data_IF_805638377238
#
_entry.id   IF_805638377238
#
_cell.length_a   1.000
_cell.length_b   1.000
_cell.length_c   1.000
_cell.angle_alpha   90.00
_cell.angle_beta   90.00
_cell.angle_gamma   90.00
#
_symmetry.space_group_name_H-M   'P 1'
#
loop_
_entity.id
_entity.type
_entity.pdbx_description
1 polymer ?
#
# COMPACT_ATOMS: atom_id res chain seq x y z
N UNK A 1 -20.00 -14.12 2.41
CA UNK A 1 -20.38 -13.36 1.72
C UNK A 1 -22.18 -13.35 2.75
N UNK A 2 -21.52 -12.29 4.04
CA UNK A 2 -22.93 -11.62 5.16
C UNK A 2 -23.59 -10.58 3.71
N UNK A 3 -24.79 -11.18 3.84
CA UNK A 3 -25.51 -10.79 2.48
C UNK A 3 -27.10 -10.41 3.50
N UNK A 4 -27.15 -9.38 3.64
CA UNK A 4 -28.22 -8.92 3.71
C UNK A 4 -29.33 -8.78 2.50
N UNK A 5 -30.04 -9.55 2.19
CA UNK A 5 -31.08 -9.48 1.09
C UNK A 5 -30.63 -8.67 0.06
N UNK A 6 -30.39 -9.81 -0.73
CA UNK A 6 -30.60 -9.77 -2.31
C UNK A 6 -29.95 -8.70 -3.17
N UNK A 7 -30.45 -7.05 -3.00
CA UNK A 7 -30.43 -6.15 -3.65
C UNK A 7 -28.93 -5.07 -3.19
N UNK A 8 -28.82 -5.77 -2.13
CA UNK A 8 -27.66 -4.82 -1.32
C UNK A 8 -26.13 -5.45 -1.46
N UNK A 9 -26.84 -6.72 -1.97
CA UNK A 9 -25.17 -7.63 -2.28
C UNK A 9 -24.83 -6.99 -3.49
N UNK A 10 -25.88 -7.21 -4.60
CA UNK A 10 -25.26 -7.08 -6.49
C UNK A 10 -24.28 -5.61 -6.35
N UNK A 11 -25.02 -4.41 -5.46
CA UNK A 11 -24.42 -3.15 -5.33
C UNK A 11 -23.28 -3.63 -4.24
N UNK A 12 -22.82 -3.99 -3.03
CA UNK A 12 -21.84 -4.70 -2.88
C UNK A 12 -20.69 -5.27 -4.21
N UNK A 13 -20.99 -5.98 -4.40
CA UNK A 13 -19.86 -6.89 -5.15
C UNK A 13 -19.64 -5.75 -6.77
N UNK A 14 -20.59 -4.81 -7.22
CA UNK A 14 -20.41 -3.89 -8.03
C UNK A 14 -19.37 -2.75 -7.30
N UNK A 15 -19.59 -2.26 -6.28
CA UNK A 15 -18.86 -1.45 -5.61
C UNK A 15 -17.53 -2.09 -5.50
N UNK A 16 -17.12 -3.11 -5.10
CA UNK A 16 -15.77 -3.83 -4.82
C UNK A 16 -15.04 -3.73 -6.58
N UNK A 17 -15.80 -3.95 -7.23
CA UNK A 17 -15.49 -4.78 -8.51
C UNK A 17 -14.87 -3.14 -8.68
N UNK A 18 -15.57 -2.19 -8.44
CA UNK A 18 -15.52 -0.41 -8.71
C UNK A 18 -13.90 0.17 -8.25
N UNK A 19 -14.42 -0.81 -6.74
CA UNK A 19 -13.02 -0.04 -6.27
C UNK A 19 -11.27 -0.85 -6.91
N UNK A 20 -11.72 -2.51 -7.35
CA UNK A 20 -10.78 -3.01 -7.70
C UNK A 20 -9.77 -2.36 -9.09
N UNK A 21 -11.49 -2.01 -10.11
CA UNK A 21 -10.98 -1.25 -11.18
C UNK A 21 -10.21 0.01 -11.29
N UNK A 22 -10.44 0.70 -10.58
CA UNK A 22 -10.30 2.00 -9.99
C UNK A 22 -8.47 1.87 -9.65
N UNK A 23 -8.11 1.22 -9.13
CA UNK A 23 -6.66 0.51 -7.90
C UNK A 23 -6.42 0.32 -9.13
N UNK A 24 -6.67 -0.66 -10.20
CA UNK A 24 -5.93 -0.78 -11.20
C UNK A 24 -5.33 -0.12 -12.28
N UNK A 25 -6.33 0.70 -12.67
CA UNK A 25 -5.58 1.98 -13.04
C UNK A 25 -4.65 2.76 -12.11
N UNK A 26 -4.82 3.30 -10.78
CA UNK A 26 -3.84 4.00 -10.66
C UNK A 26 -2.51 3.60 -10.19
N UNK A 27 -2.84 2.17 -9.75
CA UNK A 27 -1.74 1.68 -9.73
C UNK A 27 -0.25 1.87 -11.02
N UNK A 28 -0.71 2.65 -12.14
CA UNK A 28 0.20 3.41 -13.21
C UNK A 28 0.19 4.67 -12.98
N UNK A 29 -1.10 5.40 -12.97
CA UNK A 29 -1.24 6.67 -13.26
C UNK A 29 -0.34 7.52 -11.98
N UNK A 30 -1.18 6.92 -10.64
CA UNK A 30 -0.09 7.46 -9.88
C UNK A 30 -0.82 8.01 -9.45
N UNK A 31 -1.48 8.93 -9.44
CA UNK A 31 -1.99 10.27 -9.08
C UNK A 31 -2.81 10.65 -8.16
N UNK A 32 -4.05 9.48 -7.38
CA UNK A 32 -4.71 9.71 -6.07
C UNK A 32 -4.92 9.01 -5.65
N UNK A 33 -3.30 7.50 -5.82
CA UNK A 33 -2.95 6.94 -4.37
C UNK A 33 -3.78 5.61 -3.98
N UNK A 34 -4.74 5.58 -4.81
CA UNK A 34 -6.10 4.37 -5.16
C UNK A 34 -5.66 3.27 -4.72
N UNK A 35 -4.77 2.91 -5.46
CA UNK A 35 -3.82 1.78 -5.08
C UNK A 35 -3.37 1.12 -4.27
N UNK A 36 -2.63 2.39 -3.28
CA UNK A 36 -1.88 2.48 -1.89
C UNK A 36 -3.17 1.03 -1.29
N UNK A 37 -2.39 0.23 -0.05
CA UNK A 37 -3.58 -0.82 0.78
C UNK A 37 -3.71 0.26 1.41
N UNK A 38 -3.31 1.42 2.24
CA UNK A 38 -4.18 1.81 3.37
C UNK A 38 -5.97 2.35 2.51
N UNK A 39 -5.71 2.71 1.11
CA UNK A 39 -6.64 3.38 0.83
C UNK A 39 -7.89 2.32 -0.16
N UNK A 40 -7.07 1.06 -0.97
CA UNK A 40 -7.87 -0.13 -1.27
C UNK A 40 -8.19 -0.76 -0.03
N UNK A 41 -7.86 -1.45 0.69
CA UNK A 41 -8.31 -2.31 1.98
C UNK A 41 -9.40 -1.42 2.45
N UNK A 42 -9.25 0.04 3.29
CA UNK A 42 -10.13 0.55 3.76
C UNK A 42 -11.46 0.76 2.74
N UNK A 43 -11.16 1.29 1.73
CA UNK A 43 -12.56 1.04 0.60
C UNK A 43 -13.51 -0.28 0.52
N UNK A 44 -12.60 -1.22 0.64
CA UNK A 44 -13.41 -2.22 0.82
C UNK A 44 -13.82 -3.07 1.95
N UNK A 45 -13.22 -2.50 2.84
CA UNK A 45 -14.24 -2.93 4.00
C UNK A 45 -15.13 -1.91 4.11
N UNK A 46 -15.02 -0.78 3.61
CA UNK A 46 -16.07 0.08 4.38
C UNK A 46 -17.11 -0.01 3.10
N UNK A 47 -17.16 -0.56 1.94
CA UNK A 47 -18.02 -1.41 0.79
C UNK A 47 -18.70 -2.56 1.52
N UNK A 48 -18.49 -3.32 2.43
CA UNK A 48 -18.83 -4.77 3.07
C UNK A 48 -19.27 -4.51 4.68
N UNK A 49 -18.86 -3.40 4.90
CA UNK A 49 -19.00 -3.11 6.47
C UNK A 49 -17.99 -3.63 7.34
N UNK A 50 -17.23 -4.21 7.11
CA UNK A 50 -15.55 -4.51 7.56
C UNK A 50 -14.49 -3.14 7.71
N UNK A 51 -15.10 -1.99 7.99
CA UNK A 51 -14.34 -0.91 7.99
C UNK A 51 -13.06 -1.05 8.85
N UNK A 52 -12.94 -1.43 10.32
CA UNK A 52 -11.99 -1.66 11.37
C UNK A 52 -10.94 -2.88 10.69
N UNK A 53 -11.30 -3.86 10.03
CA UNK A 53 -10.55 -4.77 9.26
C UNK A 53 -9.80 -4.82 8.21
N UNK A 54 -10.46 -3.68 7.13
CA UNK A 54 -10.08 -3.28 6.32
C UNK A 54 -9.09 -2.40 6.38
N UNK A 55 -9.07 -1.03 7.24
CA UNK A 55 -7.79 -0.50 8.14
C UNK A 55 -7.17 -1.12 8.35
N UNK A 56 -7.16 -2.09 9.26
CA UNK A 56 -5.89 -2.84 10.03
C UNK A 56 -4.93 -3.84 9.24
N UNK A 57 -5.82 -4.09 8.10
CA UNK A 57 -4.92 -4.91 7.15
C UNK A 57 -4.34 -3.77 6.26
N UNK A 58 -5.25 -2.73 5.59
CA UNK A 58 -4.67 -1.73 4.92
C UNK A 58 -3.25 -0.88 5.62
N UNK A 59 -3.38 -1.06 6.88
CA UNK A 59 -2.37 -0.26 7.75
C UNK A 59 -0.95 -1.04 7.62
N UNK A 60 -1.54 -2.31 7.36
CA UNK A 60 -0.39 -3.81 7.62
C UNK A 60 0.24 -3.83 6.29
N UNK A 61 -0.56 -3.93 5.73
CA UNK A 61 -0.05 -3.86 4.12
C UNK A 61 0.66 -2.61 3.71
N UNK A 62 0.39 -1.59 4.34
CA UNK A 62 0.69 -0.30 3.75
C UNK A 62 2.54 -0.53 4.48
N UNK A 63 2.56 -0.84 5.56
CA UNK A 63 3.86 -0.39 6.16
C UNK A 63 4.79 -1.70 5.54
N UNK A 64 4.52 -2.70 5.41
CA UNK A 64 5.27 -4.20 4.66
C UNK A 64 5.72 -3.00 2.94
N UNK A 65 4.37 -2.71 2.15
CA UNK A 65 4.67 -2.25 1.09
C UNK A 65 5.86 -0.87 1.02
N UNK A 66 6.31 -0.03 2.16
CA UNK A 66 7.25 0.98 2.11
C UNK A 66 8.50 0.27 2.16
N UNK A 67 8.91 -1.15 2.08
CA UNK A 67 9.63 -1.31 1.77
C UNK A 67 10.37 -2.18 0.37
N UNK A 68 8.70 -2.24 -0.44
CA UNK A 68 8.74 -2.40 -1.81
C UNK A 68 8.60 -1.30 -2.71
N UNK A 69 9.83 -1.11 -2.93
CA UNK A 69 10.72 -0.03 -3.99
C UNK A 69 11.24 -0.90 -5.14
N UNK A 70 11.35 0.10 -6.41
CA UNK A 70 12.09 -0.07 -7.26
C UNK A 70 14.01 0.10 -7.28
N UNK A 71 14.23 -0.78 -7.60
CA UNK A 71 15.84 -0.67 -7.23
C UNK A 71 16.37 -1.33 -8.36
N UNK A 72 17.05 -0.34 -9.48
CA UNK A 72 17.67 0.01 -10.62
C UNK A 72 16.34 -1.16 -11.90
N UNK A 73 17.08 -2.31 -12.04
CA UNK A 73 16.27 -3.16 -12.66
C UNK A 73 15.27 -4.18 -12.52
N UNK A 74 14.88 -3.96 -10.91
CA UNK A 74 14.16 -5.03 -9.81
C UNK A 74 12.71 -3.83 -10.08
N UNK A 75 11.51 -4.94 -10.13
CA UNK A 75 10.68 -4.05 -10.18
C UNK A 75 9.69 -4.55 -9.09
N UNK A 76 9.13 -3.54 -8.39
CA UNK A 76 8.54 -3.67 -6.99
C UNK A 76 7.31 -4.50 -7.04
N UNK A 77 6.69 -5.12 -5.77
CA UNK A 77 5.76 -6.34 -6.02
C UNK A 77 4.54 -5.51 -6.15
N UNK A 78 3.31 -6.09 -7.20
CA UNK A 78 2.06 -5.69 -7.51
C UNK A 78 1.32 -5.42 -6.15
N UNK A 79 1.64 -4.08 -5.44
CA UNK A 79 0.64 -3.61 -4.07
C UNK A 79 -0.48 -3.12 -4.71
N UNK A 80 -1.35 -3.09 -5.66
CA UNK A 80 -2.65 -2.91 -5.98
C UNK A 80 -2.98 -4.40 -5.59
N UNK A 81 -3.14 -5.17 -6.72
CA UNK A 81 -3.25 -6.56 -6.73
C UNK A 81 -3.74 -7.53 -5.46
N UNK A 82 -2.01 -7.25 -4.32
CA UNK A 82 -1.68 -8.11 -3.14
C UNK A 82 -3.19 -7.28 -2.47
N UNK A 83 -3.21 -5.87 -2.47
CA UNK A 83 -4.65 -5.33 -1.32
C UNK A 83 -5.45 -5.81 -1.55
N UNK A 84 -5.92 -5.91 -2.58
CA UNK A 84 -7.65 -5.92 -3.50
C UNK A 84 -8.09 -7.64 -3.15
N UNK A 85 -7.04 -8.51 -3.70
CA UNK A 85 -7.42 -9.58 -3.24
C UNK A 85 -7.50 -10.26 -1.64
N UNK A 86 -6.00 -9.77 -1.09
CA UNK A 86 -6.10 -9.95 0.51
C UNK A 86 -7.47 -9.26 1.32
N UNK A 87 -7.81 -8.19 0.93
CA UNK A 87 -9.21 -7.56 1.17
C UNK A 87 -10.38 -8.42 1.55
N UNK A 88 -10.68 -9.25 0.34
CA UNK A 88 -11.81 -9.90 -0.18
C UNK A 88 -11.23 -11.48 0.56
N UNK A 89 -10.12 -11.69 0.47
CA UNK A 89 -9.71 -13.34 1.43
C UNK A 89 -10.14 -12.99 2.95
N UNK A 90 -9.87 -11.26 3.37
CA UNK A 90 -10.06 -11.18 4.97
C UNK A 90 -11.49 -11.26 5.13
N UNK A 91 -12.01 -10.71 4.13
CA UNK A 91 -14.11 -10.52 3.83
C UNK A 91 -14.06 -11.89 4.39
N UNK A 92 -14.10 -12.68 3.68
CA UNK A 92 -14.68 -14.00 3.21
C UNK A 92 -13.99 -14.89 4.54
N UNK A 93 -12.59 -15.00 5.00
CA UNK A 93 -12.56 -15.44 5.99
C UNK A 93 -12.86 -15.64 7.41
N UNK A 94 -13.23 -13.87 7.59
CA UNK A 94 -14.21 -13.26 8.76
C UNK A 94 -15.16 -13.94 9.23
N UNK A 95 -15.94 -14.80 8.45
CA UNK A 95 -17.42 -16.08 8.33
C UNK A 95 -16.67 -17.17 9.27
N UNK A 96 -15.66 -17.27 9.54
CA UNK A 96 -14.42 -18.85 9.94
C UNK A 96 -14.68 -18.55 11.02
N UNK A 97 -14.51 -19.79 12.25
CA UNK A 97 -14.57 -19.50 13.94
C UNK A 97 -12.88 -19.33 14.09
N UNK A 98 -12.51 -18.54 13.43
CA UNK A 98 -10.51 -18.34 13.66
C UNK A 98 -10.95 -16.81 13.93
N UNK A 99 -10.28 -16.10 15.16
CA UNK A 99 -9.92 -14.84 15.50
C UNK A 99 -9.66 -13.81 14.22
N UNK A 100 -10.04 -13.09 13.67
CA UNK A 100 -10.16 -11.87 12.85
C UNK A 100 -8.61 -11.30 12.45
N UNK A 101 -7.54 -11.45 13.78
CA UNK A 101 -5.84 -11.04 13.63
C UNK A 101 -5.62 -12.44 13.23
N UNK A 102 -5.87 -13.49 13.10
CA UNK A 102 -5.08 -14.55 12.46
C UNK A 102 -5.52 -14.27 11.05
N UNK A 103 -6.80 -14.18 10.40
CA UNK A 103 -7.23 -13.95 9.37
C UNK A 103 -6.45 -13.00 8.74
N UNK A 104 -6.32 -11.99 9.39
CA UNK A 104 -5.67 -10.76 8.60
C UNK A 104 -4.23 -10.84 8.70
N UNK A 105 -3.74 -11.49 9.04
CA UNK A 105 -2.49 -12.30 8.92
C UNK A 105 -2.18 -12.82 7.97
N UNK A 106 -2.93 -13.70 8.05
CA UNK A 106 -3.00 -14.94 6.78
C UNK A 106 -3.35 -14.20 5.23
N UNK A 107 -4.14 -13.05 5.70
CA UNK A 107 -4.30 -12.11 4.21
C UNK A 107 -2.94 -11.41 3.64
N UNK A 108 -2.20 -10.85 4.87
CA UNK A 108 -1.14 -9.90 4.67
C UNK A 108 -0.02 -11.31 4.04
N UNK A 109 0.51 -12.21 4.46
CA UNK A 109 1.51 -13.24 4.04
C UNK A 109 1.03 -13.59 2.94
N UNK A 110 -0.70 -13.72 2.57
CA UNK A 110 -0.91 -14.17 0.64
C UNK A 110 -0.70 -13.03 0.07
N UNK A 111 -0.74 -11.98 0.59
CA UNK A 111 -0.55 -10.56 -0.32
C UNK A 111 1.04 -10.81 -0.90
N UNK A 112 1.72 -11.33 -0.40
CA UNK A 112 3.35 -11.25 -1.07
C UNK A 112 3.36 -11.83 -2.38
N UNK A 113 2.50 -13.60 -2.08
CA UNK A 113 2.51 -14.27 -3.42
C UNK A 113 1.91 -13.56 -4.59
N UNK A 114 0.60 -12.66 -4.25
CA UNK A 114 -0.46 -12.53 -4.90
C UNK A 114 0.08 -11.23 -5.71
N UNK A 115 1.26 -10.27 -4.75
CA UNK A 115 1.78 -9.12 -5.74
C UNK A 115 2.83 -10.14 -6.71
N UNK A 116 3.42 -10.86 -6.77
CA UNK A 116 4.19 -11.75 -7.77
C UNK A 116 3.49 -12.23 -9.22
N UNK A 117 1.90 -12.55 -8.52
CA UNK A 117 1.52 -12.63 -9.88
C UNK A 117 0.53 -11.50 -10.32
N UNK A 118 0.28 -10.39 -9.69
CA UNK A 118 0.08 -8.95 -10.08
C UNK A 118 1.36 -8.39 -11.09
N UNK A 119 2.30 -8.35 -10.79
CA UNK A 119 3.49 -8.38 -11.49
C UNK A 119 3.77 -9.04 -13.05
N UNK A 120 3.29 -10.33 -12.96
CA UNK A 120 3.61 -10.79 -13.78
C UNK A 120 2.23 -10.95 -15.30
N UNK A 121 1.00 -10.37 -14.52
CA UNK A 121 -0.15 -9.84 -15.31
C UNK A 121 -0.10 -8.39 -16.03
N UNK A 122 1.06 -7.75 -15.19
CA UNK A 122 1.41 -6.15 -15.50
C UNK A 122 2.17 -6.54 -16.80
N UNK A 123 3.22 -7.55 -16.61
CA UNK A 123 4.12 -7.73 -17.64
C UNK A 123 3.21 -8.06 -18.93
N UNK A 124 2.40 -9.13 -18.89
CA UNK A 124 1.30 -9.36 -20.21
C UNK A 124 0.62 -8.34 -20.39
N UNK A 125 0.10 -7.18 -19.86
CA UNK A 125 -0.69 -6.29 -20.05
C UNK A 125 0.03 -5.22 -20.97
N UNK A 126 1.24 -4.83 -20.21
CA UNK A 126 2.12 -4.52 -20.89
C UNK A 126 2.63 -4.85 -22.87
N UNK A 127 2.75 -5.84 -22.52
CA UNK A 127 2.59 -6.31 -23.90
C UNK A 127 2.20 -6.78 -24.78
N UNK A 128 0.81 -6.88 -24.52
CA UNK A 128 -0.85 -6.38 -25.14
C UNK A 128 -0.84 -4.97 -25.57
N UNK A 129 0.07 -4.25 -24.87
CA UNK A 129 -0.85 -2.63 -25.12
C UNK A 129 0.76 -2.51 -26.43
N UNK A 130 1.68 -2.67 -26.03
CA UNK A 130 2.81 -2.54 -26.91
C UNK A 130 2.42 -2.82 -28.55
N UNK A 131 1.74 -4.21 -28.06
CA UNK A 131 1.26 -5.19 -30.02
C UNK A 131 0.00 -3.94 -30.43
N UNK A 132 -1.03 -3.46 -29.36
CA UNK A 132 -1.75 -2.79 -30.06
C UNK A 132 -1.16 -1.78 -30.73
N UNK A 133 -0.19 -0.88 -30.16
CA UNK A 133 0.09 0.64 -30.34
C UNK A 133 1.47 0.43 -31.90
N UNK A 134 1.78 -1.09 -32.15
CA UNK A 134 2.23 -1.32 -33.51
C UNK A 134 1.18 -1.43 -34.58
N UNK A 135 0.43 -1.78 -34.30
CA UNK A 135 -0.73 -1.56 -35.54
C UNK A 135 -1.47 -0.74 -35.55
N UNK A 136 -1.28 1.14 -34.84
CA UNK A 136 -1.53 1.96 -34.89
C UNK A 136 -1.47 2.48 -36.22
N UNK A 137 -2.34 3.00 -37.20
CA UNK A 137 -2.46 4.10 -38.28
C UNK A 137 -2.10 4.97 -37.68
N UNK A 138 -1.16 5.88 -38.16
CA UNK A 138 -0.77 7.26 -37.66
C UNK A 138 -1.85 7.98 -38.02
N UNK A 139 -2.84 8.11 -38.55
CA UNK A 139 -4.21 8.70 -38.96
C UNK A 139 -4.72 8.65 -37.62
N UNK A 140 -5.13 7.64 -36.16
CA UNK A 140 -5.69 8.00 -35.31
C UNK A 140 -5.13 8.21 -34.39
N UNK A 141 -6.35 8.93 -33.54
CA UNK A 141 -5.94 9.77 -32.26
C UNK A 141 -5.38 9.34 -31.53
N UNK A 142 -3.74 9.38 -30.90
CA UNK A 142 -3.10 8.64 -29.79
C UNK A 142 -4.10 8.74 -28.44
N UNK A 143 -4.31 9.60 -28.17
CA UNK A 143 -5.23 9.14 -27.02
C UNK A 143 -6.67 8.10 -26.83
N UNK A 144 -6.63 7.68 -27.63
CA UNK A 144 -7.95 6.54 -27.68
C UNK A 144 -7.09 5.20 -27.58
N UNK A 145 -6.01 5.05 -27.86
CA UNK A 145 -5.10 3.46 -27.63
C UNK A 145 -4.42 4.33 -25.82
N UNK A 146 -3.97 5.39 -25.75
CA UNK A 146 -4.43 5.76 -23.93
C UNK A 146 -5.00 5.14 -23.09
N UNK A 147 -6.37 5.61 -23.11
CA UNK A 147 -7.22 5.01 -22.71
C UNK A 147 -7.65 3.26 -22.73
N UNK A 148 -7.10 2.76 -24.13
CA UNK A 148 -7.50 1.32 -24.05
C UNK A 148 -6.08 0.62 -23.09
N UNK A 149 -5.21 1.53 -22.85
CA UNK A 149 -4.20 1.15 -22.43
C UNK A 149 -4.05 1.05 -20.88
N UNK A 150 -4.91 2.20 -20.15
CA UNK A 150 -5.36 2.54 -18.79
C UNK A 150 -6.40 1.31 -18.44
N UNK A 151 -7.26 0.95 -19.63
CA UNK A 151 -8.61 0.31 -19.22
C UNK A 151 -7.80 -1.41 -18.73
N UNK A 152 -7.08 -1.53 -19.62
CA UNK A 152 -6.52 -2.75 -19.29
C UNK A 152 -5.91 -2.99 -18.02
N UNK A 153 -5.01 -1.70 -17.71
CA UNK A 153 -4.21 -2.07 -16.55
C UNK A 153 -5.64 -2.19 -15.20
N UNK A 154 -6.62 -1.84 -15.41
CA UNK A 154 -8.06 -1.65 -14.71
C UNK A 154 -8.07 -3.79 -14.39
N UNK A 155 -8.38 -3.85 -15.69
CA UNK A 155 -8.97 -5.36 -16.16
C UNK A 155 -7.97 -6.20 -15.57
N UNK A 156 -7.03 -5.97 -15.32
CA UNK A 156 -5.63 -6.88 -14.92
C UNK A 156 -6.24 -7.48 -13.69
N UNK A 157 -6.53 -6.11 -12.59
CA UNK A 157 -7.23 -6.56 -11.03
C UNK A 157 -8.32 -7.05 -11.15
N UNK A 158 -9.20 -6.70 -11.88
CA UNK A 158 -10.80 -7.16 -12.41
C UNK A 158 -10.92 -8.22 -12.04
N UNK A 159 -10.23 -9.08 -13.13
CA UNK A 159 -10.33 -10.17 -14.02
C UNK A 159 -9.80 -11.46 -12.70
N UNK A 160 -9.03 -11.49 -11.67
CA UNK A 160 -8.56 -12.23 -10.09
C UNK A 160 -9.68 -11.74 -9.29
N UNK A 161 -10.05 -10.03 -9.24
CA UNK A 161 -11.25 -9.99 -8.57
C UNK A 161 -12.29 -10.89 -8.52
N UNK A 162 -12.73 -10.78 -9.75
CA UNK A 162 -14.03 -11.93 -10.47
C UNK A 162 -13.90 -13.02 -9.82
N UNK A 163 -12.72 -13.93 -10.18
CA UNK A 163 -12.82 -14.93 -9.52
C UNK A 163 -12.92 -15.48 -8.17
N UNK A 164 -12.56 -14.97 -7.58
CA UNK A 164 -11.93 -14.77 -6.13
C UNK A 164 -13.60 -14.71 -5.59
N UNK A 165 -14.30 -13.48 -6.02
CA UNK A 165 -16.12 -13.38 -5.81
C UNK A 165 -16.81 -14.59 -6.11
N UNK A 166 -16.49 -15.49 -6.92
CA UNK A 166 -16.91 -16.53 -7.66
C UNK A 166 -16.84 -17.57 -6.72
N UNK A 167 -15.57 -17.63 -5.88
CA UNK A 167 -15.45 -18.93 -4.64
C UNK A 167 -16.33 -18.79 -3.73
N UNK A 168 -17.19 -19.91 -2.65
CA UNK A 168 -17.86 -19.73 -1.92
C UNK A 168 -16.71 -19.37 -0.76
N UNK A 169 -17.71 -18.66 0.30
CA UNK A 169 -17.08 -18.33 1.36
C UNK A 169 -16.62 -19.32 2.49
N UNK A 170 -17.81 -20.68 2.12
CA UNK A 170 -17.74 -21.82 2.65
C UNK A 170 -15.65 -22.67 2.66
N UNK A 171 -15.95 -22.59 0.73
CA UNK A 171 -14.52 -22.99 0.77
C UNK A 171 -13.47 -22.26 1.38
N UNK A 172 -13.30 -20.96 1.68
CA UNK A 172 -12.56 -20.02 1.86
C UNK A 172 -12.21 -20.31 2.99
N UNK A 173 -13.40 -20.67 4.01
CA UNK A 173 -13.53 -20.69 5.56
C UNK A 173 -13.07 -22.42 5.74
N UNK A 174 -13.09 -23.40 4.94
CA UNK A 174 -12.57 -25.00 4.95
C UNK A 174 -11.08 -24.84 5.00
N UNK A 175 -10.83 -24.25 4.39
CA UNK A 175 -8.99 -24.27 3.89
C UNK A 175 -8.58 -23.70 5.59
N UNK A 176 -9.00 -22.00 5.71
CA UNK A 176 -8.41 -21.78 6.59
C UNK A 176 -8.51 -22.41 8.04
N UNK A 177 -9.71 -23.10 7.90
CA UNK A 177 -9.78 -23.89 9.65
C UNK A 177 -8.61 -25.19 9.71
N UNK A 178 -7.97 -25.50 8.25
CA UNK A 178 -7.46 -26.57 7.91
C UNK A 178 -5.96 -26.32 8.29
N UNK A 179 -5.52 -25.19 8.47
CA UNK A 179 -4.53 -24.62 8.81
C UNK A 179 -4.10 -24.32 10.41
N UNK A 180 -3.16 -24.80 11.24
CA UNK A 180 -2.80 -25.56 11.96
C UNK A 180 -2.47 -23.78 12.66
N UNK A 181 -2.95 -23.64 14.24
CA UNK A 181 -3.00 -22.57 14.57
C UNK A 181 -1.33 -21.88 15.42
N UNK A 182 -0.60 -22.98 15.19
CA UNK A 182 0.88 -22.51 14.86
C UNK A 182 1.98 -21.92 13.59
N UNK A 183 0.93 -22.27 12.58
CA UNK A 183 1.36 -21.55 11.15
C UNK A 183 0.97 -19.92 11.61
N UNK A 184 -0.82 -19.93 11.66
CA UNK A 184 -0.75 -18.60 12.07
C UNK A 184 0.13 -17.82 12.80
N UNK A 185 0.40 -18.09 13.94
CA UNK A 185 0.91 -17.67 14.74
C UNK A 185 2.62 -17.19 14.47
N UNK A 186 2.93 -17.90 13.35
CA UNK A 186 4.16 -17.83 12.61
C UNK A 186 4.09 -16.50 11.12
N UNK A 187 2.77 -16.70 10.97
CA UNK A 187 2.58 -15.77 9.56
C UNK A 187 2.25 -14.10 10.45
N UNK A 188 1.75 -13.87 11.74
CA UNK A 188 1.64 -12.68 12.20
C UNK A 188 2.67 -12.50 13.00
N UNK A 189 4.00 -13.09 13.48
CA UNK A 189 5.42 -13.09 13.62
C UNK A 189 6.13 -12.55 12.42
N UNK A 190 6.21 -13.21 11.28
CA UNK A 190 6.75 -12.85 10.25
C UNK A 190 6.08 -11.21 10.00
N UNK A 191 4.66 -11.44 9.50
CA UNK A 191 4.24 -10.14 8.75
C UNK A 191 4.71 -8.81 10.06
N UNK A 192 5.22 -9.21 10.95
CA UNK A 192 6.03 -8.28 11.92
C UNK A 192 7.11 -7.92 11.14
N UNK A 193 8.06 -9.05 11.29
CA UNK A 193 9.46 -8.91 10.55
C UNK A 193 9.68 -8.05 9.48
N UNK A 194 9.00 -8.64 8.30
CA UNK A 194 8.67 -7.94 7.23
C UNK A 194 8.56 -6.12 7.06
N UNK A 195 7.34 -5.74 7.98
CA UNK A 195 7.62 -4.30 8.28
C UNK A 195 8.41 -3.98 8.97
N UNK A 196 9.17 -4.60 9.80
CA UNK A 196 10.68 -3.99 10.33
C UNK A 196 11.41 -3.83 9.46
N UNK A 197 11.49 -4.51 8.54
CA UNK A 197 12.50 -4.42 7.22
C UNK A 197 12.12 -3.71 6.49
N UNK A 198 11.26 -2.83 6.02
CA UNK A 198 10.60 -1.79 5.63
C UNK A 198 11.09 -0.67 5.95
N UNK A 199 10.59 -0.27 7.55
CA UNK A 199 11.03 0.34 8.34
C UNK A 199 12.87 0.40 8.09
N UNK A 200 13.37 -0.11 7.99
CA UNK A 200 14.63 -0.48 8.52
C UNK A 200 15.06 0.66 6.98
N UNK A 201 14.51 0.14 5.75
CA UNK A 201 14.82 0.37 4.65
C UNK A 201 14.64 2.13 4.21
N UNK A 202 13.84 2.16 4.79
CA UNK A 202 13.18 3.77 4.95
C UNK A 202 14.16 4.55 5.71
N UNK A 203 14.58 4.08 7.03
CA UNK A 203 15.36 4.78 7.96
C UNK A 203 16.87 5.03 7.32
N UNK A 204 17.39 3.94 6.50
CA UNK A 204 18.57 4.07 5.87
C UNK A 204 18.18 4.58 4.30
N UNK A 205 17.22 4.94 3.86
CA UNK A 205 17.15 6.46 2.78
C UNK A 205 16.98 7.28 2.88
N UNK A 206 16.77 7.76 4.46
CA UNK A 206 16.42 9.06 4.50
C UNK A 206 17.34 9.42 5.82
N UNK A 207 18.34 8.37 6.18
CA UNK A 207 19.36 8.49 6.98
C UNK A 207 20.51 9.42 6.54
N UNK A 208 20.68 10.61 7.28
CA UNK A 208 21.78 11.47 7.26
C UNK A 208 22.86 11.68 9.04
N UNK A 209 23.92 12.15 8.69
CA UNK A 209 24.25 12.73 10.13
C UNK A 209 23.76 13.24 11.00
N UNK A 210 22.61 14.06 10.29
CA UNK A 210 21.51 14.95 10.88
C UNK A 210 20.32 14.43 11.22
N UNK A 211 19.62 13.61 11.06
CA UNK A 211 18.53 12.76 11.27
C UNK A 211 18.82 11.68 12.11
N UNK A 212 19.62 11.40 12.44
CA UNK A 212 19.83 10.00 13.26
C UNK A 212 19.99 10.26 14.65
N UNK A 213 20.27 11.52 15.59
CA UNK A 213 20.23 11.54 16.79
C UNK A 213 17.87 11.70 16.77
N UNK A 214 17.61 12.68 15.93
CA UNK A 214 16.30 12.49 16.04
C UNK A 214 15.85 10.62 15.85
N UNK A 215 16.39 9.73 15.09
CA UNK A 215 15.65 8.35 15.22
C UNK A 215 15.76 7.84 16.30
N UNK A 216 17.25 8.34 17.14
CA UNK A 216 17.54 7.57 18.51
C UNK A 216 16.72 8.37 19.56
N UNK A 217 16.19 9.50 19.25
CA UNK A 217 15.08 10.16 20.55
C UNK A 217 14.01 9.38 20.19
N UNK A 218 13.35 9.47 18.90
CA UNK A 218 12.16 8.57 18.10
C UNK A 218 12.12 6.78 19.22
N UNK A 219 13.17 6.08 18.84
CA UNK A 219 13.25 5.38 19.42
C UNK A 219 13.52 4.92 20.53
N UNK A 220 13.89 6.07 21.56
CA UNK A 220 14.39 6.10 22.89
C UNK A 220 12.66 6.12 23.25
N UNK A 221 11.41 7.13 23.03
CA UNK A 221 10.60 7.51 23.38
C UNK A 221 9.27 6.17 22.95
N UNK A 222 9.85 5.64 21.66
CA UNK A 222 8.96 4.47 21.32
C UNK A 222 9.02 3.12 22.25
N UNK A 223 10.11 3.07 23.05
CA UNK A 223 10.39 2.06 24.00
C UNK A 223 9.50 2.39 24.82
N UNK A 224 8.82 3.44 25.34
CA UNK A 224 8.09 3.81 26.71
C UNK A 224 6.36 3.34 26.12
N UNK A 225 6.35 2.65 27.64
CA UNK A 225 5.48 1.70 26.93
C UNK A 225 3.64 2.01 26.85
N UNK A 226 3.79 3.49 27.77
CA UNK A 226 2.28 4.14 27.87
C UNK A 226 1.98 5.79 26.90
N UNK A 227 2.95 5.89 25.75
CA UNK A 227 3.13 6.59 25.22
C UNK A 227 2.01 6.12 23.78
N UNK A 228 1.13 7.02 23.81
CA UNK A 228 0.21 6.82 22.53
C UNK A 228 0.65 7.57 21.53
N UNK A 229 0.28 7.05 20.06
CA UNK A 229 0.54 7.52 18.71
C UNK A 229 0.82 8.74 18.71
N UNK A 230 -0.35 9.14 19.06
CA UNK A 230 -0.37 11.20 19.04
C UNK A 230 0.35 11.92 19.68
N UNK A 231 0.62 11.38 21.18
CA UNK A 231 1.41 11.85 21.53
C UNK A 231 2.77 11.99 20.97
N UNK A 232 3.31 10.81 20.42
CA UNK A 232 4.46 10.67 19.80
C UNK A 232 4.65 11.70 18.61
N UNK A 233 3.26 11.87 17.50
CA UNK A 233 3.08 12.88 16.45
C UNK A 233 3.53 14.11 17.06
N UNK A 234 3.21 15.00 18.13
CA UNK A 234 3.18 15.66 18.58
C UNK A 234 4.61 16.03 19.52
N UNK A 235 4.98 15.47 19.53
CA UNK A 235 6.92 15.50 20.29
C UNK A 235 7.30 16.03 19.06
N UNK A 236 7.30 14.86 18.12
CA UNK A 236 7.82 14.47 16.85
C UNK A 236 7.72 15.90 15.75
N UNK A 237 6.44 16.42 15.99
CA UNK A 237 5.91 17.32 15.06
C UNK A 237 6.85 18.79 15.71
N UNK A 238 7.06 19.04 17.34
CA UNK A 238 7.69 20.17 18.11
C UNK A 238 8.91 20.21 17.78
N UNK A 239 9.88 18.80 17.60
CA UNK A 239 11.34 18.98 17.39
C UNK A 239 11.72 19.59 16.35
N UNK A 240 10.91 18.65 15.08
CA UNK A 240 11.00 19.31 13.77
C UNK A 240 11.10 20.44 13.81
N UNK A 241 10.02 21.11 14.45
CA UNK A 241 9.38 22.63 14.28
C UNK A 241 10.71 23.90 15.07
N UNK A 242 11.22 22.87 16.10
CA UNK A 242 12.39 23.31 16.72
C UNK A 242 13.92 23.61 15.90
N UNK A 243 14.08 22.61 15.32
CA UNK A 243 15.26 21.97 14.06
C UNK A 243 14.74 22.92 13.09
N UNK A 244 13.51 23.41 12.72
CA UNK A 244 13.67 24.66 11.53
C UNK A 244 14.05 25.84 12.37
N UNK A 245 13.32 25.99 13.22
CA UNK A 245 13.55 27.47 13.99
C UNK A 245 15.03 27.83 14.24
N UNK A 246 15.97 27.08 14.74
CA UNK A 246 16.98 27.22 15.03
C UNK A 246 17.95 27.17 13.55
N UNK A 247 17.54 25.90 12.79
CA UNK A 247 18.70 26.26 11.28
C UNK A 247 18.06 28.10 10.30
N UNK A 248 17.10 28.09 10.62
CA UNK A 248 16.54 29.54 9.85
C UNK A 248 17.39 30.82 10.67
N UNK A 249 17.38 30.73 12.24
CA UNK A 249 18.08 31.58 12.60
C UNK A 249 19.60 31.39 12.51
N UNK A 250 20.51 30.24 12.13
CA UNK A 250 22.21 29.88 11.75
C UNK A 250 22.01 30.85 10.78
N UNK A 251 21.12 30.48 9.53
CA UNK A 251 21.29 31.22 8.31
C UNK A 251 21.30 32.53 8.13
N UNK A 252 20.07 33.28 8.73
CA UNK A 252 20.40 34.75 9.12
C UNK A 252 21.22 35.68 9.99
N UNK A 253 22.30 34.74 10.53
CA UNK A 253 23.53 35.07 11.12
C UNK A 253 24.47 34.92 10.33
N UNK A 254 24.94 34.07 9.33
CA UNK A 254 25.62 34.17 8.29
C UNK A 254 25.02 34.91 7.38
N UNK A 255 24.38 35.65 6.89
CA UNK A 255 23.71 36.67 5.84
C UNK A 255 24.25 38.08 6.44
N UNK A 256 24.48 37.92 7.82
CA UNK A 256 24.64 39.71 8.31
C UNK A 256 26.26 39.55 8.18
N UNK A 257 26.83 38.33 8.41
CA UNK A 257 28.77 38.89 8.16
C UNK A 257 29.39 39.10 7.31
N UNK A 258 28.47 39.00 5.95
CA UNK A 258 29.31 38.34 4.49
C UNK A 258 28.12 38.97 3.48
N UNK A 259 27.61 39.68 3.47
CA UNK A 259 27.01 40.70 2.53
C UNK A 259 27.06 40.68 1.17
N UNK A 260 28.62 40.28 0.73
CA UNK A 260 29.30 39.72 -0.58
C UNK A 260 29.27 38.86 -1.34
N UNK A 261 29.37 38.06 -0.05
CA UNK A 261 29.47 36.60 -0.67
C UNK A 261 28.10 35.87 -0.67
N UNK A 262 27.22 35.96 -1.04
CA UNK A 262 26.50 35.65 -1.18
C UNK A 262 25.71 36.03 -2.38
N UNK A 263 26.47 37.03 -2.76
CA UNK A 263 25.83 37.41 -4.14
C UNK A 263 26.81 36.76 -5.54
N UNK A 264 28.09 36.38 -4.75
CA UNK A 264 28.79 35.55 -5.75
C UNK A 264 28.86 34.17 -5.98
N UNK A 265 28.10 33.63 -4.95
CA UNK A 265 27.56 32.02 -4.88
C UNK A 265 26.48 31.91 -5.74
N UNK A 266 25.56 33.13 -6.38
CA UNK A 266 24.40 32.80 -7.01
C UNK A 266 24.85 32.80 -8.40
N UNK A 267 26.31 32.89 -8.90
CA UNK A 267 26.44 33.36 -10.27
C UNK A 267 28.20 32.00 -10.90
N UNK A 268 27.93 30.97 -9.84
CA UNK A 268 28.71 29.22 -10.11
C UNK A 268 27.60 28.18 -10.32
#
# INVERSE_FOLDING_TARGET
LIIREGENLLMQIVLVLLVAFVAGIEGILDEFEFHQPIVACTLIGLVTNHLAEGLLLGGSLQLIALGWANIGAAVAPDVCLASVISSILMIHGLESAIEARFVIAFSIALAIPLSLVGLSLTKVCRNLAIQLVHKMDETKKVSYYQWIGICMQGIRVLIPTIVLLLIPSSMICSILEMIPVSIYKGLLIGSGVVCVVGFAIVANVLGSKFTYPFFMIGFGLACMTNLSLISLCFIGGGLVWLYMLLNAKEKSNKTSDDPLGDILNDYE
#
